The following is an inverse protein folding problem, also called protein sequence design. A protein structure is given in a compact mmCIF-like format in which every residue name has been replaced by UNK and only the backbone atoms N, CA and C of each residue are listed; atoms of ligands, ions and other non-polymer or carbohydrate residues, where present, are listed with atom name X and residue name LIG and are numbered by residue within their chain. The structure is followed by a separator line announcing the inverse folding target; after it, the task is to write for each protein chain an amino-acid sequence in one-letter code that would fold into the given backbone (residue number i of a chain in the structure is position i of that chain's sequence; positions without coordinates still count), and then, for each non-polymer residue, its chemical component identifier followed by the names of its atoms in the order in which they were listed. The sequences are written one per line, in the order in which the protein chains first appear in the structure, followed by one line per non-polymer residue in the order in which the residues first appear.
data_IF_734295328315
#
_entry.id   IF_734295328315
#
_cell.length_a   1.000
_cell.length_b   1.000
_cell.length_c   1.000
_cell.angle_alpha   90.00
_cell.angle_beta   90.00
_cell.angle_gamma   90.00
#
_symmetry.space_group_name_H-M   'P 1'
#
loop_
_entity.id
_entity.type
_entity.pdbx_description
1 polymer ?
#
# COMPACT_ATOMS: atom_id res chain seq x y z
N UNK A 1 66.23 -41.98 -1.67
CA UNK A 1 65.28 -41.31 -2.99
C UNK A 1 64.09 -41.54 -2.69
N UNK A 2 63.23 -39.99 -1.70
CA UNK A 2 62.89 -39.30 -2.02
C UNK A 2 61.48 -39.58 -2.82
N UNK A 3 59.96 -39.69 -1.97
CA UNK A 3 59.11 -38.69 -2.06
C UNK A 3 58.47 -38.43 -1.18
N UNK A 4 58.74 -37.19 -0.67
CA UNK A 4 57.91 -35.99 0.38
C UNK A 4 56.64 -35.83 -0.21
N UNK A 5 55.54 -36.12 0.49
CA UNK A 5 54.20 -35.23 -0.23
C UNK A 5 53.72 -34.43 0.97
N UNK A 6 54.35 -33.11 0.79
CA UNK A 6 53.56 -31.80 2.25
C UNK A 6 51.91 -32.32 2.14
N UNK A 7 51.19 -32.48 3.27
CA UNK A 7 49.93 -32.18 3.64
C UNK A 7 49.75 -30.86 3.40
N UNK A 8 49.46 -29.70 3.05
CA UNK A 8 49.19 -28.15 3.21
C UNK A 8 47.88 -28.46 4.37
N UNK A 9 47.72 -27.74 5.46
CA UNK A 9 46.82 -27.78 6.06
C UNK A 9 46.39 -26.04 5.64
N UNK A 10 45.32 -26.67 4.82
CA UNK A 10 44.66 -25.12 4.13
C UNK A 10 42.98 -24.89 5.54
N UNK A 11 43.88 -23.76 6.47
CA UNK A 11 43.05 -22.97 7.48
C UNK A 11 42.21 -22.44 6.59
N UNK A 12 40.62 -23.09 6.42
CA UNK A 12 39.66 -22.29 5.87
C UNK A 12 39.42 -21.33 6.95
N UNK A 13 40.12 -19.89 6.88
CA UNK A 13 39.20 -18.80 7.55
C UNK A 13 37.69 -18.79 7.00
N UNK A 14 37.06 -19.93 8.00
CA UNK A 14 35.47 -19.08 7.94
C UNK A 14 35.19 -17.69 8.30
N UNK A 15 35.27 -17.14 7.12
CA UNK A 15 34.76 -15.48 7.65
C UNK A 15 33.20 -16.09 8.05
N UNK A 16 32.86 -15.75 9.58
CA UNK A 16 31.81 -15.67 10.52
C UNK A 16 31.27 -14.39 9.70
N UNK A 17 29.97 -14.31 9.06
CA UNK A 17 29.27 -13.78 8.24
C UNK A 17 28.15 -13.67 9.36
N UNK A 18 28.12 -12.99 10.09
CA UNK A 18 27.06 -13.15 11.02
C UNK A 18 26.27 -13.09 10.42
N UNK A 19 25.02 -14.41 10.27
CA UNK A 19 23.95 -14.67 9.97
C UNK A 19 23.35 -13.44 11.15
N UNK A 20 22.89 -11.90 11.40
CA UNK A 20 22.15 -11.24 12.05
C UNK A 20 20.58 -11.13 10.69
N UNK A 21 20.12 -11.48 11.33
CA UNK A 21 18.38 -11.71 10.90
C UNK A 21 18.58 -10.17 11.13
N UNK A 22 17.44 -10.05 10.83
CA UNK A 22 16.75 -8.75 9.65
C UNK A 22 16.77 -7.39 11.25
N UNK A 23 17.04 -7.56 11.93
CA UNK A 23 17.25 -6.44 13.20
C UNK A 23 17.69 -5.20 12.87
N UNK A 24 18.54 -5.10 11.65
CA UNK A 24 19.39 -4.36 11.03
C UNK A 24 18.77 -2.97 10.54
N UNK A 25 18.40 -3.72 8.94
CA UNK A 25 17.30 -2.53 8.18
C UNK A 25 16.33 -1.94 9.07
N UNK A 26 15.61 -2.73 9.60
CA UNK A 26 14.10 -2.34 10.65
C UNK A 26 14.69 -1.00 11.60
N UNK A 27 16.13 -0.98 12.09
CA UNK A 27 16.25 0.25 12.87
C UNK A 27 17.00 1.35 12.01
N UNK A 28 17.25 1.24 10.84
CA UNK A 28 17.86 2.35 9.90
C UNK A 28 16.57 3.29 9.48
N UNK A 29 15.68 2.25 8.93
CA UNK A 29 14.10 2.91 8.27
C UNK A 29 13.69 3.51 9.69
N UNK A 30 13.50 3.08 10.66
CA UNK A 30 12.52 3.97 11.92
C UNK A 30 13.28 4.73 12.34
N UNK A 31 14.74 4.73 12.15
CA UNK A 31 15.58 5.87 12.68
C UNK A 31 15.64 7.22 11.37
N UNK A 32 15.56 6.60 10.45
CA UNK A 32 15.26 7.96 9.29
C UNK A 32 14.26 8.48 9.15
N UNK A 33 13.08 7.56 9.69
CA UNK A 33 11.64 7.85 9.73
C UNK A 33 11.55 9.31 11.12
N UNK A 34 11.67 9.10 11.93
CA UNK A 34 11.86 9.60 13.59
C UNK A 34 13.01 10.96 13.09
N UNK A 35 13.63 11.04 12.18
CA UNK A 35 14.10 11.93 11.81
C UNK A 35 13.73 12.84 11.40
N UNK A 36 12.63 12.60 10.95
CA UNK A 36 11.44 13.35 9.42
C UNK A 36 10.48 14.23 10.73
N UNK A 37 10.39 13.45 11.51
CA UNK A 37 8.96 14.35 12.29
C UNK A 37 9.43 16.36 12.95
N UNK A 38 8.46 16.70 12.99
CA UNK A 38 8.71 18.16 13.43
C UNK A 38 9.27 18.03 15.00
N UNK A 39 10.06 19.06 15.44
CA UNK A 39 10.51 19.28 16.60
C UNK A 39 9.52 18.66 17.88
N UNK A 40 8.50 19.41 17.66
CA UNK A 40 7.30 19.40 19.22
C UNK A 40 7.35 17.45 19.08
N UNK A 41 7.00 16.80 17.83
CA UNK A 41 6.68 15.49 18.01
C UNK A 41 8.31 14.59 18.69
N UNK A 42 9.37 15.05 18.32
CA UNK A 42 10.92 14.61 18.76
C UNK A 42 10.59 15.21 20.46
N UNK A 43 9.96 16.52 21.34
CA UNK A 43 9.87 16.94 22.27
C UNK A 43 9.13 15.94 23.07
N UNK A 44 7.69 15.30 22.12
CA UNK A 44 6.72 14.63 22.90
C UNK A 44 7.51 12.92 22.78
N UNK A 45 8.05 12.42 22.32
CA UNK A 45 8.68 11.16 22.29
C UNK A 45 10.06 11.01 23.28
N UNK A 46 10.39 12.13 23.65
CA UNK A 46 11.37 12.37 24.15
C UNK A 46 12.48 10.77 24.48
N UNK A 47 12.85 10.44 26.02
CA UNK A 47 13.55 9.24 25.85
C UNK A 47 12.96 7.87 25.58
N UNK A 48 11.96 7.52 24.43
CA UNK A 48 11.28 6.61 24.18
C UNK A 48 11.32 6.92 22.35
N UNK A 49 12.08 7.86 21.86
CA UNK A 49 12.27 8.23 20.50
C UNK A 49 14.06 7.02 20.16
N UNK A 50 14.50 6.94 21.08
CA UNK A 50 15.86 5.87 21.17
C UNK A 50 15.31 4.57 21.28
N UNK A 51 14.68 4.32 21.87
CA UNK A 51 14.13 2.59 22.38
C UNK A 51 12.64 2.53 20.98
N UNK A 52 12.52 3.12 20.49
CA UNK A 52 11.44 3.16 19.21
C UNK A 52 12.13 3.14 18.23
N UNK A 53 13.64 3.34 17.95
CA UNK A 53 14.02 3.17 16.64
C UNK A 53 15.64 2.51 16.34
N UNK A 54 15.75 1.42 17.43
CA UNK A 54 16.43 0.74 17.53
C UNK A 54 15.82 -0.73 18.64
N UNK A 55 14.66 -0.72 18.93
CA UNK A 55 14.52 -1.85 19.46
C UNK A 55 13.19 -2.05 19.06
N UNK A 56 12.15 -1.22 19.48
CA UNK A 56 10.48 -1.43 19.56
C UNK A 56 10.02 -1.62 18.16
N UNK A 57 10.77 -1.14 17.30
CA UNK A 57 10.54 -1.89 15.58
C UNK A 57 11.05 -3.53 15.96
N UNK A 58 11.48 -3.51 16.61
CA UNK A 58 11.79 -5.44 16.66
C UNK A 58 11.01 -6.16 17.22
N UNK A 59 9.76 -5.13 17.77
CA UNK A 59 9.30 -6.61 18.69
C UNK A 59 9.01 -7.70 18.47
N UNK A 60 7.84 -7.47 16.88
CA UNK A 60 7.04 -9.00 16.34
C UNK A 60 8.36 -9.73 16.32
N UNK A 61 9.34 -9.66 15.65
CA UNK A 61 10.79 -10.13 15.63
C UNK A 61 11.19 -11.04 16.87
N UNK A 62 11.26 -10.67 18.24
CA UNK A 62 11.35 -10.58 19.33
C UNK A 62 10.43 -11.25 20.13
N UNK A 63 9.21 -11.67 19.76
CA UNK A 63 7.90 -11.92 20.12
C UNK A 63 8.38 -13.16 21.32
N UNK A 64 8.97 -14.32 21.04
CA UNK A 64 9.77 -15.22 21.35
C UNK A 64 10.69 -15.09 22.63
N UNK A 65 11.89 -14.16 22.43
CA UNK A 65 12.62 -13.64 23.19
C UNK A 65 12.60 -12.90 23.98
N UNK A 66 11.62 -11.85 24.22
CA UNK A 66 11.24 -10.85 25.12
C UNK A 66 10.06 -10.72 24.97
N UNK A 67 9.71 -11.52 26.26
CA UNK A 67 8.43 -11.68 27.15
C UNK A 67 7.61 -10.52 27.41
N UNK A 68 8.63 -9.94 27.86
CA UNK A 68 7.86 -8.68 28.65
C UNK A 68 7.21 -7.73 27.32
N UNK A 69 7.81 -7.50 25.91
CA UNK A 69 7.01 -6.65 25.39
C UNK A 69 6.33 -7.39 24.13
N UNK A 70 6.15 -8.57 24.32
CA UNK A 70 5.35 -9.40 23.08
C UNK A 70 4.25 -8.88 23.17
N UNK A 71 3.62 -8.32 24.33
CA UNK A 71 2.04 -8.15 23.59
C UNK A 71 1.85 -6.85 23.39
N UNK A 72 2.76 -6.06 23.43
CA UNK A 72 3.05 -4.92 22.19
C UNK A 72 2.15 -6.23 20.24
N UNK A 73 2.65 -6.64 20.37
CA UNK A 73 2.74 -7.11 18.89
C UNK A 73 1.78 -8.48 19.11
N UNK A 74 0.58 -8.46 19.36
CA UNK A 74 -0.61 -9.31 19.94
C UNK A 74 -2.09 -8.37 19.87
N UNK A 75 -2.75 -9.53 19.42
CA UNK A 75 -4.30 -8.91 18.94
C UNK A 75 -5.43 -9.39 19.80
N UNK A 76 -6.41 -8.83 19.92
CA UNK A 76 -7.05 -9.06 20.93
C UNK A 76 -8.03 -10.30 20.18
N UNK A 77 -7.89 -9.88 18.79
CA UNK A 77 -8.88 -10.98 17.92
C UNK A 77 -8.48 -12.57 17.61
N UNK A 78 -7.35 -12.49 18.22
CA UNK A 78 -6.59 -13.71 18.43
C UNK A 78 -5.54 -14.14 19.34
N UNK A 79 -6.93 -14.61 20.19
CA UNK A 79 -6.07 -15.01 21.35
C UNK A 79 -5.42 -16.19 21.75
N UNK A 80 -4.29 -16.38 22.43
CA UNK A 80 -3.34 -16.62 22.70
C UNK A 80 -2.37 -17.16 21.33
N UNK A 81 -2.60 -16.58 20.16
CA UNK A 81 -1.41 -16.35 19.50
C UNK A 81 -0.01 -15.50 19.73
N UNK A 82 0.56 -15.64 20.14
CA UNK A 82 2.13 -15.21 20.52
C UNK A 82 2.93 -14.71 18.91
N UNK A 83 2.69 -15.19 17.52
CA UNK A 83 3.27 -15.07 16.73
C UNK A 83 2.34 -15.02 15.63
N UNK A 84 2.45 -13.56 15.22
CA UNK A 84 1.00 -13.29 14.34
C UNK A 84 1.93 -13.26 12.83
N UNK A 85 1.59 -13.73 11.70
CA UNK A 85 2.41 -14.03 10.55
C UNK A 85 2.23 -13.01 9.47
N UNK A 86 0.83 -12.61 9.83
CA UNK A 86 0.44 -11.20 8.99
C UNK A 86 1.14 -9.55 9.71
N UNK A 87 1.95 -10.16 10.82
CA UNK A 87 2.80 -8.99 11.14
C UNK A 87 4.47 -8.76 10.39
N UNK A 88 4.30 -9.79 9.62
CA UNK A 88 5.67 -10.17 8.60
C UNK A 88 5.62 -10.08 7.36
N UNK A 89 4.00 -10.80 6.62
CA UNK A 89 3.65 -11.31 5.27
C UNK A 89 2.29 -10.71 4.98
N UNK A 90 1.95 -9.30 4.06
CA UNK A 90 0.73 -8.89 4.05
C UNK A 90 -0.20 -10.31 3.51
N UNK A 91 -1.34 -10.00 4.36
CA UNK A 91 -2.58 -10.80 3.99
C UNK A 91 -3.41 -10.25 3.22
N UNK A 92 -4.35 -10.24 3.32
CA UNK A 92 -5.98 -9.71 2.15
C UNK A 92 -5.66 -8.19 2.63
N UNK A 93 -6.14 -7.42 1.55
CA UNK A 93 -6.50 -5.93 2.08
C UNK A 93 -7.31 -5.86 3.29
N UNK A 94 -7.89 -6.65 3.48
CA UNK A 94 -9.22 -6.54 5.03
C UNK A 94 -8.46 -6.81 6.21
N UNK A 95 -7.62 -7.85 6.14
CA UNK A 95 -7.16 -8.11 7.23
C UNK A 95 -5.98 -7.25 7.21
N UNK A 96 -5.15 -7.05 6.45
CA UNK A 96 -4.39 -5.80 6.44
C UNK A 96 -4.89 -4.04 7.64
N UNK A 97 -6.39 -4.02 6.29
CA UNK A 97 -6.42 -2.97 7.62
C UNK A 97 -6.97 -2.95 8.54
N UNK A 98 -7.19 -4.11 8.97
CA UNK A 98 -7.45 -4.48 10.29
C UNK A 98 -6.42 -4.71 11.37
N UNK A 99 -4.99 -5.07 11.00
CA UNK A 99 -4.09 -5.18 11.43
C UNK A 99 -3.45 -3.77 11.93
N UNK A 100 -3.44 -2.80 11.10
CA UNK A 100 -2.97 -1.38 10.85
C UNK A 100 -4.12 -0.34 11.78
N UNK A 101 -5.22 -0.82 11.91
CA UNK A 101 -6.34 -0.39 12.35
C UNK A 101 -6.08 -0.32 14.02
N UNK A 102 -6.56 -1.69 14.27
CA UNK A 102 -5.74 -1.94 15.12
C UNK A 102 -4.63 -1.46 16.22
N UNK A 103 -3.35 -1.63 15.81
CA UNK A 103 -2.37 -1.22 16.19
C UNK A 103 -1.80 -0.09 16.44
N UNK A 104 -2.78 1.13 15.52
CA UNK A 104 -2.70 2.37 15.17
C UNK A 104 -3.77 3.37 16.25
N UNK A 105 -4.74 2.47 16.74
CA UNK A 105 -6.28 2.57 17.67
C UNK A 105 -5.37 2.75 19.25
N UNK A 106 -4.80 1.52 19.23
CA UNK A 106 -4.09 1.14 21.00
C UNK A 106 -2.94 2.08 21.21
N UNK A 107 -2.18 2.36 20.24
CA UNK A 107 -0.97 3.34 19.93
C UNK A 107 -1.12 4.70 20.44
N UNK A 108 -2.93 5.43 19.62
CA UNK A 108 -2.97 6.30 20.00
C UNK A 108 -3.65 6.36 21.40
N UNK A 109 -4.16 5.54 21.54
CA UNK A 109 -5.39 5.24 22.99
C UNK A 109 -4.14 5.42 24.08
N UNK A 110 -3.01 4.68 24.31
CA UNK A 110 -1.97 4.33 24.78
C UNK A 110 -1.54 6.26 25.39
N UNK A 111 -1.09 6.93 24.08
CA UNK A 111 -0.50 8.19 24.20
C UNK A 111 -1.37 8.92 24.91
N UNK A 112 -3.05 8.86 24.93
CA UNK A 112 -4.42 9.82 25.29
C UNK A 112 -3.91 9.16 26.62
N UNK A 113 -3.76 8.27 27.10
CA UNK A 113 -3.53 8.00 28.32
C UNK A 113 -2.48 8.48 29.31
N UNK A 114 -1.43 8.95 28.56
CA UNK A 114 -0.57 9.17 28.84
C UNK A 114 1.01 8.23 29.31
N UNK A 115 0.54 7.06 28.71
CA UNK A 115 1.34 5.86 28.57
C UNK A 115 2.16 6.46 27.75
N UNK A 116 3.29 6.87 27.48
CA UNK A 116 4.22 7.20 25.98
C UNK A 116 4.90 6.23 25.86
N UNK A 117 5.37 5.56 26.77
CA UNK A 117 6.22 4.01 26.58
C UNK A 117 5.68 2.77 25.53
N UNK A 118 4.07 2.40 26.55
CA UNK A 118 3.17 2.28 25.39
C UNK A 118 2.98 2.25 24.40
N UNK A 119 2.40 3.31 23.77
CA UNK A 119 2.09 4.55 22.58
C UNK A 119 3.13 4.04 21.52
N UNK A 120 4.68 3.92 22.20
CA UNK A 120 6.11 4.19 21.46
C UNK A 120 5.82 2.25 20.89
N UNK A 121 6.08 1.61 22.05
CA UNK A 121 5.96 0.07 21.85
C UNK A 121 4.66 -0.49 20.72
N UNK A 122 3.70 -0.30 20.90
CA UNK A 122 2.76 -0.48 19.61
C UNK A 122 3.11 0.71 18.25
N UNK A 123 3.66 1.91 18.24
CA UNK A 123 4.17 2.45 17.54
C UNK A 123 4.97 1.36 16.75
N UNK A 124 6.36 0.96 17.35
CA UNK A 124 7.56 0.08 16.90
C UNK A 124 6.91 -1.08 16.17
N UNK A 125 5.65 -1.72 16.82
CA UNK A 125 5.17 -2.65 15.63
C UNK A 125 4.10 -2.29 14.61
N UNK A 126 3.81 -1.10 14.43
CA UNK A 126 3.12 -0.51 13.08
C UNK A 126 4.69 -0.79 12.29
N UNK A 127 5.86 0.42 12.85
CA UNK A 127 6.92 0.19 11.86
C UNK A 127 7.34 -0.50 11.52
N UNK A 128 7.24 -2.46 12.38
CA UNK A 128 7.72 -3.11 11.51
C UNK A 128 7.21 -3.45 11.06
N UNK A 129 5.42 -3.93 10.74
CA UNK A 129 4.68 -4.45 9.78
C UNK A 129 5.15 -3.69 8.55
N UNK A 130 4.65 -2.11 8.52
CA UNK A 130 5.09 -1.76 7.46
C UNK A 130 6.68 -1.59 6.90
N UNK A 131 7.53 -1.71 7.16
CA UNK A 131 9.19 -2.30 6.71
C UNK A 131 9.10 -3.66 6.73
N UNK A 132 8.33 -4.40 6.98
CA UNK A 132 8.08 -5.92 6.33
C UNK A 132 7.41 -5.84 5.01
N UNK A 133 5.98 -5.54 4.92
CA UNK A 133 5.23 -5.57 3.89
C UNK A 133 5.69 -4.64 2.80
N UNK A 134 7.03 -3.93 3.04
CA UNK A 134 7.69 -3.04 2.46
C UNK A 134 8.95 -3.83 1.96
N UNK A 135 9.49 -4.87 2.21
CA UNK A 135 10.46 -5.23 2.28
C UNK A 135 10.57 -6.33 0.84
N UNK A 136 11.74 -5.80 0.03
CA UNK A 136 11.93 -6.72 -1.08
C UNK A 136 11.71 -8.36 -1.10
N UNK A 137 12.02 -8.99 0.32
CA UNK A 137 12.51 -10.44 0.29
C UNK A 137 10.73 -10.78 0.98
N UNK A 138 9.85 -10.23 1.10
CA UNK A 138 8.42 -10.15 1.63
C UNK A 138 7.17 -10.29 0.93
N UNK A 139 8.08 -8.91 -0.19
CA UNK A 139 6.66 -8.50 -0.74
C UNK A 139 6.29 -9.73 -2.28
N UNK A 140 6.86 -10.76 -2.07
CA UNK A 140 6.31 -12.23 -2.52
C UNK A 140 5.96 -13.34 -1.85
N UNK A 141 5.06 -13.27 -1.06
CA UNK A 141 4.39 -13.82 0.09
C UNK A 141 4.09 -15.79 -0.03
N UNK A 142 4.57 -15.72 -1.56
CA UNK A 142 4.34 -17.37 -2.06
C UNK A 142 5.28 -17.71 -2.81
N UNK A 143 6.54 -17.19 -2.68
CA UNK A 143 7.73 -17.51 -3.60
C UNK A 143 8.89 -16.12 -2.08
N UNK A 144 8.89 -16.09 -0.83
CA UNK A 144 9.87 -14.91 -0.67
C UNK A 144 11.08 -15.94 -0.24
N UNK A 145 11.78 -17.06 -1.16
CA UNK A 145 13.35 -17.63 -0.92
C UNK A 145 13.19 -17.49 -2.26
N UNK A 146 12.44 -16.96 -3.18
CA UNK A 146 12.53 -16.73 -4.76
C UNK A 146 12.95 -17.79 -5.76
N UNK A 147 12.60 -19.01 -5.21
CA UNK A 147 12.71 -20.35 -6.20
C UNK A 147 11.94 -20.48 -7.62
N UNK A 148 10.56 -19.80 -7.52
CA UNK A 148 9.99 -20.11 -8.67
C UNK A 148 11.23 -19.15 -9.64
N UNK A 149 11.35 -17.67 -9.01
CA UNK A 149 11.86 -15.97 -9.95
C UNK A 149 13.12 -16.90 -10.98
N UNK A 150 13.66 -17.86 -9.85
CA UNK A 150 15.19 -18.86 -10.50
C UNK A 150 14.86 -19.24 -12.22
N UNK A 151 13.55 -19.55 -12.04
CA UNK A 151 12.98 -20.25 -13.32
C UNK A 151 13.21 -19.38 -14.80
N UNK A 152 12.46 -18.09 -14.55
CA UNK A 152 12.99 -16.99 -15.40
C UNK A 152 13.83 -16.40 -15.10
N UNK A 153 14.63 -16.10 -14.06
CA UNK A 153 15.98 -15.66 -14.16
C UNK A 153 17.14 -16.56 -13.80
N UNK A 154 17.80 -17.46 -14.51
CA UNK A 154 18.63 -18.34 -14.03
C UNK A 154 19.81 -18.36 -13.54
N UNK A 155 20.14 -18.69 -11.93
CA UNK A 155 21.35 -18.17 -11.28
C UNK A 155 22.32 -18.85 -11.98
N UNK A 156 23.75 -17.61 -11.52
CA UNK A 156 24.95 -18.70 -11.97
C UNK A 156 25.47 -19.84 -11.20
N UNK A 157 26.27 -20.44 -11.37
CA UNK A 157 26.36 -21.66 -10.52
C UNK A 157 26.97 -21.26 -9.05
N UNK A 158 27.33 -20.45 -8.71
CA UNK A 158 27.25 -19.88 -7.28
C UNK A 158 26.06 -19.91 -6.36
N UNK A 159 25.00 -19.50 -7.26
CA UNK A 159 23.50 -19.06 -6.37
C UNK A 159 22.74 -20.39 -7.12
N UNK A 160 22.45 -21.34 -7.31
CA UNK A 160 21.96 -22.51 -7.83
C UNK A 160 21.68 -22.68 -7.03
N UNK A 161 21.89 -23.01 -5.57
CA UNK A 161 20.82 -23.60 -4.50
C UNK A 161 21.09 -22.39 -2.88
N UNK A 162 21.74 -21.50 -3.16
CA UNK A 162 21.76 -20.87 -2.02
C UNK A 162 20.27 -20.27 -1.90
N UNK A 163 19.79 -20.11 -1.07
CA UNK A 163 18.19 -19.16 -0.51
C UNK A 163 18.64 -17.24 -0.78
N UNK A 164 17.79 -17.07 -1.32
CA UNK A 164 17.66 -15.49 -1.99
C UNK A 164 16.87 -14.01 -0.92
N UNK A 165 16.56 -14.90 0.34
CA UNK A 165 15.95 -14.39 0.80
C UNK A 165 16.79 -12.88 1.93
N UNK A 166 17.80 -13.59 2.78
CA UNK A 166 18.45 -13.21 3.29
C UNK A 166 19.40 -12.44 2.40
N UNK A 167 19.95 -12.33 1.22
CA UNK A 167 20.64 -11.68 0.56
C UNK A 167 19.58 -10.28 -0.37
N UNK A 168 18.42 -10.77 -0.54
CA UNK A 168 17.80 -9.87 -0.67
C UNK A 168 16.98 -9.27 0.04
N UNK A 169 17.25 -9.23 1.36
CA UNK A 169 16.63 -8.84 2.75
C UNK A 169 17.58 -7.85 3.36
N UNK A 170 18.55 -8.00 3.35
CA UNK A 170 19.88 -8.06 3.81
C UNK A 170 20.80 -6.84 3.54
N UNK A 171 21.04 -5.32 4.03
CA UNK A 171 21.74 -4.25 3.59
C UNK A 171 22.49 -3.48 4.51
N UNK A 172 23.06 -2.74 4.72
CA UNK A 172 23.38 -1.25 5.62
C UNK A 172 23.14 -0.52 4.86
N UNK A 173 21.56 0.14 5.52
CA UNK A 173 21.11 1.32 4.52
C UNK A 173 21.85 2.65 5.52
N UNK A 174 22.16 3.50 4.38
CA UNK A 174 22.11 5.00 4.54
C UNK A 174 21.07 5.74 4.31
N UNK A 175 19.63 5.90 4.62
CA UNK A 175 18.71 6.70 4.58
C UNK A 175 18.79 7.92 4.94
N UNK A 176 18.89 8.80 3.69
CA UNK A 176 18.75 10.15 3.64
C UNK A 176 16.69 10.54 3.47
N UNK A 177 16.30 10.97 3.53
CA UNK A 177 14.94 11.77 3.74
C UNK A 177 14.71 13.07 2.57
N UNK A 178 15.76 13.54 2.98
CA UNK A 178 16.35 15.22 2.46
C UNK A 178 15.06 15.84 3.32
N UNK A 179 14.57 16.23 1.92
CA UNK A 179 13.17 17.52 2.89
C UNK A 179 11.90 16.93 3.07
N UNK A 180 11.81 15.70 3.00
CA UNK A 180 10.65 14.26 3.11
C UNK A 180 10.09 14.98 4.58
N UNK A 181 8.66 15.58 4.46
CA UNK A 181 7.98 15.78 5.20
C UNK A 181 6.39 14.88 5.58
N UNK A 182 6.29 14.49 6.59
CA UNK A 182 5.58 13.23 6.91
C UNK A 182 4.16 13.96 6.92
N UNK A 183 3.18 12.91 6.17
CA UNK A 183 1.87 13.10 5.95
C UNK A 183 1.02 13.12 6.88
N UNK A 184 -0.26 13.59 7.60
CA UNK A 184 -1.07 13.25 8.24
C UNK A 184 -1.83 12.24 7.24
N UNK A 185 -2.64 11.36 7.97
CA UNK A 185 -3.34 9.73 7.00
C UNK A 185 -4.30 9.59 7.64
N UNK A 186 -5.00 10.43 8.73
CA UNK A 186 -6.38 10.60 8.94
C UNK A 186 -6.26 11.95 10.79
N UNK A 187 -8.10 11.86 10.54
CA UNK A 187 -8.31 11.94 11.84
C UNK A 187 -9.24 11.36 12.92
N UNK A 188 -9.19 10.10 12.44
CA UNK A 188 -9.45 8.73 13.39
C UNK A 188 -8.50 7.79 13.24
N UNK A 189 -8.40 6.59 13.89
CA UNK A 189 -7.42 5.92 14.16
C UNK A 189 -8.42 4.84 12.55
N UNK A 190 -9.48 4.95 12.42
CA UNK A 190 -10.29 3.82 11.29
C UNK A 190 -9.41 4.63 9.88
N UNK A 191 -9.38 6.60 9.60
CA UNK A 191 -9.73 6.59 8.58
C UNK A 191 -7.67 6.75 8.72
N UNK A 192 -6.96 6.85 9.53
CA UNK A 192 -5.44 6.51 8.86
C UNK A 192 -5.17 5.30 8.58
N UNK A 193 -6.10 4.07 9.00
CA UNK A 193 -5.80 2.70 8.64
C UNK A 193 -6.15 2.22 7.28
N UNK A 194 -6.64 3.28 6.95
CA UNK A 194 -7.44 3.52 5.42
C UNK A 194 -5.91 4.38 4.25
N UNK A 195 -6.27 5.38 4.64
CA UNK A 195 -4.79 5.91 4.26
C UNK A 195 -3.28 5.35 4.24
N UNK A 196 -3.18 4.72 5.10
CA UNK A 196 -2.04 4.14 5.66
C UNK A 196 -2.00 2.43 4.57
N UNK A 197 -3.32 1.97 4.69
CA UNK A 197 -3.34 0.87 3.99
C UNK A 197 -2.80 1.01 2.55
N UNK A 198 -3.13 1.85 1.98
CA UNK A 198 -2.87 2.53 0.66
C UNK A 198 -1.15 2.71 0.18
N UNK A 199 -1.18 3.31 1.45
CA UNK A 199 1.24 4.13 1.29
C UNK A 199 1.58 2.83 1.49
N UNK A 200 1.00 1.75 2.41
CA UNK A 200 1.72 0.45 2.59
C UNK A 200 2.25 -0.42 1.20
N UNK A 201 0.83 -0.16 0.24
CA UNK A 201 0.28 -1.18 -1.04
C UNK A 201 1.63 -0.75 -2.07
N UNK A 202 1.57 0.99 -1.98
CA UNK A 202 2.58 2.13 -3.11
C UNK A 202 4.10 1.20 -2.42
N UNK A 203 4.05 1.18 -0.90
CA UNK A 203 5.60 0.23 -0.62
C UNK A 203 5.69 -0.93 -1.20
N UNK A 204 4.84 -1.71 -1.01
CA UNK A 204 5.15 -3.08 -1.51
C UNK A 204 5.42 -3.11 -3.11
N UNK A 205 4.59 -1.99 -4.05
CA UNK A 205 5.15 -2.22 -5.45
C UNK A 205 6.28 -1.51 -5.71
N UNK A 206 6.91 -0.78 -4.76
CA UNK A 206 8.46 -0.14 -4.85
C UNK A 206 9.13 -0.97 -4.46
N UNK A 207 8.71 -2.00 -3.50
CA UNK A 207 9.94 -3.38 -3.23
C UNK A 207 9.83 -4.23 -4.01
N UNK A 208 8.73 -4.78 -4.94
CA UNK A 208 8.75 -5.54 -5.72
C UNK A 208 9.32 -4.93 -6.90
N UNK A 209 9.44 -4.06 -7.46
CA UNK A 209 10.39 -3.55 -8.50
C UNK A 209 11.66 -3.12 -8.40
N UNK A 210 12.30 -3.39 -7.26
CA UNK A 210 13.38 -3.64 -6.50
C UNK A 210 13.97 -4.84 -6.67
N UNK A 211 13.08 -6.30 -6.46
CA UNK A 211 13.65 -7.92 -6.45
C UNK A 211 14.46 -8.06 -8.00
N UNK A 212 13.69 -7.65 -8.72
CA UNK A 212 14.59 -8.29 -10.60
C UNK A 212 16.08 -7.34 -10.28
N UNK A 213 16.14 -6.09 -10.34
CA UNK A 213 17.61 -5.26 -10.05
C UNK A 213 18.27 -5.82 -8.95
N UNK A 214 17.95 -6.28 -7.90
CA UNK A 214 18.41 -7.02 -6.70
C UNK A 214 19.13 -8.64 -7.28
N UNK A 215 18.42 -9.16 -7.62
CA UNK A 215 18.71 -10.78 -8.11
C UNK A 215 19.61 -10.74 -9.18
N UNK A 216 19.76 -9.77 -10.30
CA UNK A 216 20.57 -9.14 -11.21
C UNK A 216 21.75 -9.04 -10.57
N UNK A 217 21.63 -7.98 -10.16
CA UNK A 217 23.15 -7.28 -8.79
C UNK A 217 23.52 -8.29 -8.09
N UNK A 218 22.95 -9.39 -7.96
CA UNK A 218 23.56 -10.41 -6.59
C UNK A 218 24.27 -11.28 -7.85
N UNK A 219 23.69 -11.76 -9.10
CA UNK A 219 24.08 -12.92 -9.83
C UNK A 219 25.64 -12.54 -10.73
N UNK A 220 25.33 -11.18 -10.82
CA UNK A 220 26.91 -10.22 -11.25
C UNK A 220 27.99 -9.79 -10.02
N UNK A 221 27.33 -9.93 -9.22
CA UNK A 221 28.51 -10.04 -8.32
C UNK A 221 28.67 -7.95 -7.45
N UNK A 222 27.20 -7.46 -8.32
CA UNK A 222 27.71 -6.27 -8.08
C UNK A 222 27.33 -5.85 -6.69
N UNK A 223 27.35 -5.57 -5.63
CA UNK A 223 27.21 -5.18 -4.58
C UNK A 223 26.66 -3.25 -4.32
N UNK A 224 26.81 -2.40 -5.72
CA UNK A 224 26.76 -1.30 -5.59
C UNK A 224 25.09 -1.24 -6.29
N UNK A 225 24.52 -2.05 -7.37
CA UNK A 225 23.37 -1.86 -7.32
C UNK A 225 22.92 -2.80 -6.79
N UNK A 226 23.08 -3.85 -6.02
CA UNK A 226 21.99 -4.12 -5.25
C UNK A 226 21.82 -3.04 -3.80
N UNK A 227 23.19 -2.48 -3.27
CA UNK A 227 22.48 -1.67 -2.46
C UNK A 227 21.94 -0.25 -2.76
N UNK A 228 21.84 -0.09 -3.81
CA UNK A 228 20.98 0.57 -4.20
C UNK A 228 19.90 0.64 -4.39
N UNK A 229 19.11 -0.90 -4.79
CA UNK A 229 17.93 -1.10 -4.85
C UNK A 229 17.43 -1.40 -3.72
N UNK A 230 18.27 -1.98 -2.89
CA UNK A 230 17.60 -1.98 -1.49
C UNK A 230 17.16 -0.52 -0.46
N UNK A 231 18.03 0.33 -0.94
CA UNK A 231 18.10 1.54 -0.83
C UNK A 231 16.45 1.90 -1.21
N UNK A 232 16.51 2.40 -2.54
CA UNK A 232 15.18 2.55 -3.04
C UNK A 232 14.18 2.14 -2.24
N UNK A 233 13.99 0.65 -1.98
CA UNK A 233 12.86 0.17 -1.36
C UNK A 233 12.77 0.62 0.40
N UNK A 234 13.77 0.93 0.88
CA UNK A 234 14.14 1.24 2.48
C UNK A 234 13.45 2.90 2.39
N UNK A 235 13.70 3.73 1.52
CA UNK A 235 13.20 5.15 0.87
C UNK A 235 12.41 4.99 1.37
N UNK A 236 11.39 4.57 0.82
CA UNK A 236 9.97 4.37 0.82
C UNK A 236 9.54 4.36 2.05
N UNK A 237 9.63 3.34 2.73
CA UNK A 237 9.61 2.73 3.66
C UNK A 237 9.29 3.33 5.04
N UNK A 238 10.70 4.40 5.40
CA UNK A 238 11.01 5.38 5.62
C UNK A 238 10.25 6.11 5.82
N UNK A 239 9.52 6.64 4.10
CA UNK A 239 8.18 7.69 4.22
C UNK A 239 7.06 7.52 5.13
N UNK A 240 6.84 6.13 4.67
CA UNK A 240 5.52 5.57 4.99
C UNK A 240 5.71 5.46 6.85
N UNK A 241 6.35 5.07 7.31
CA UNK A 241 6.50 4.40 8.79
C UNK A 241 6.74 6.30 8.96
N UNK A 242 7.28 7.03 8.16
CA UNK A 242 7.61 8.43 8.97
C UNK A 242 5.93 9.35 9.25
N UNK A 243 4.92 8.86 8.20
CA UNK A 243 3.63 9.08 7.91
C UNK A 243 2.93 8.71 9.40
N UNK A 244 3.07 7.32 8.92
CA UNK A 244 2.29 6.79 10.99
C UNK A 244 2.39 6.79 11.70
N UNK A 245 4.32 7.19 12.16
CA UNK A 245 4.24 7.86 13.42
C UNK A 245 4.29 9.47 13.53
N UNK A 246 4.24 10.29 12.54
CA UNK A 246 3.41 11.91 12.38
C UNK A 246 1.81 11.59 12.82
N UNK A 247 1.08 10.68 12.39
CA UNK A 247 -0.45 10.68 12.51
C UNK A 247 -0.50 9.85 13.77
N UNK A 248 0.39 9.42 14.36
CA UNK A 248 -0.35 8.34 16.19
C UNK A 248 0.01 9.68 16.74
N UNK A 249 1.49 10.49 16.67
CA UNK A 249 1.77 11.25 17.31
C UNK A 249 0.45 12.84 17.70
N UNK A 250 0.23 13.40 16.37
CA UNK A 250 -0.93 14.05 16.18
C UNK A 250 -2.37 13.82 16.56
N UNK A 251 -3.07 12.20 16.69
CA UNK A 251 -4.19 11.82 16.70
C UNK A 251 -3.69 11.91 18.47
N UNK A 252 -2.49 11.14 18.81
CA UNK A 252 -3.07 11.40 20.28
C UNK A 252 -2.44 12.30 21.12
N UNK A 253 -1.51 13.24 20.82
CA UNK A 253 -1.41 14.38 21.11
C UNK A 253 -2.74 15.56 20.66
N UNK A 254 -4.16 15.16 20.38
CA UNK A 254 -5.12 15.95 19.81
C UNK A 254 -4.33 17.02 19.07
N UNK A 255 -3.16 17.43 18.34
CA UNK A 255 -2.89 18.44 17.89
C UNK A 255 -2.88 17.91 15.80
N UNK A 256 -3.90 18.38 15.07
CA UNK A 256 -3.92 18.49 14.14
C UNK A 256 -3.89 19.85 13.37
N UNK A 257 -2.70 20.05 12.65
CA UNK A 257 -3.04 21.05 11.60
C UNK A 257 -4.50 21.10 10.62
N UNK A 258 -5.24 22.46 10.66
CA UNK A 258 -6.27 22.49 9.71
C UNK A 258 -6.13 22.14 8.63
N UNK A 259 -5.15 22.74 7.82
CA UNK A 259 -4.97 22.37 6.41
C UNK A 259 -4.83 21.06 6.16
N UNK A 260 -3.64 20.12 7.08
CA UNK A 260 -3.86 19.01 7.14
C UNK A 260 -5.30 17.77 7.07
N UNK A 261 -5.69 18.29 8.11
CA UNK A 261 -7.47 17.89 7.78
C UNK A 261 -8.22 17.99 6.62
N UNK A 262 -7.99 19.42 6.14
CA UNK A 262 -8.90 19.58 4.70
C UNK A 262 -8.35 18.93 3.57
N UNK A 263 -6.89 18.58 3.66
CA UNK A 263 -6.67 17.55 2.70
C UNK A 263 -7.30 15.74 2.60
N UNK A 264 -7.51 15.52 3.80
CA UNK A 264 -8.50 14.31 3.77
C UNK A 264 -9.90 14.38 3.52
N UNK A 265 -10.32 15.52 3.44
CA UNK A 265 -11.77 15.68 3.26
C UNK A 265 -12.36 14.98 1.78
N UNK A 266 -11.85 14.59 0.38
CA UNK A 266 -11.88 13.97 -0.34
C UNK A 266 -11.19 12.85 -0.80
N UNK A 267 -11.44 11.70 -0.99
CA UNK A 267 -10.53 10.78 -1.25
C UNK A 267 -10.86 10.06 -3.32
N UNK A 268 -9.98 10.26 -3.73
CA UNK A 268 -9.93 9.81 -5.45
C UNK A 268 -10.04 8.23 -5.05
N UNK A 269 -10.68 7.49 -5.48
CA UNK A 269 -10.50 6.48 -5.48
C UNK A 269 -10.41 5.96 -6.84
N UNK A 270 -9.68 6.60 -7.66
CA UNK A 270 -8.98 6.28 -9.45
C UNK A 270 -7.62 5.78 -8.84
N UNK A 271 -6.58 6.62 -7.63
CA UNK A 271 -5.36 6.45 -7.03
C UNK A 271 -5.83 5.02 -5.81
N UNK A 272 -6.63 4.68 -5.74
CA UNK A 272 -7.01 3.54 -4.70
C UNK A 272 -7.00 2.10 -5.37
N UNK A 273 -6.18 1.24 -4.57
CA UNK A 273 -6.49 -0.41 -5.41
C UNK A 273 -7.52 -1.41 -5.03
N UNK A 274 -8.44 -1.65 -5.75
CA UNK A 274 -9.86 -2.47 -5.62
C UNK A 274 -8.92 -3.34 -4.97
N UNK A 275 -10.40 -4.06 -4.06
CA UNK A 275 -10.24 -5.28 -3.01
C UNK A 275 -9.26 -6.70 -4.25
N UNK A 276 -9.84 -6.72 -5.30
CA UNK A 276 -9.97 -7.51 -6.33
C UNK A 276 -8.44 -7.67 -6.86
N UNK A 277 -7.33 -6.28 -6.45
CA UNK A 277 -6.39 -6.15 -7.07
C UNK A 277 -5.17 -6.57 -6.11
N UNK A 278 -5.56 -7.77 -5.89
CA UNK A 278 -4.38 -8.25 -4.33
C UNK A 278 -3.33 -8.12 -5.43
N UNK A 279 -2.48 -8.87 -6.25
CA UNK A 279 -1.37 -9.49 -6.83
C UNK A 279 -1.64 -8.43 -8.45
N UNK A 280 -2.23 -7.42 -8.57
CA UNK A 280 -2.30 -6.92 -10.09
C UNK A 280 -2.17 -5.01 -9.72
N UNK A 281 -1.22 -4.79 -8.48
CA UNK A 281 -1.07 -3.19 -8.36
C UNK A 281 -0.75 -2.48 -9.32
N UNK A 282 -0.45 -3.18 -10.86
CA UNK A 282 -0.13 -2.33 -12.19
C UNK A 282 -1.56 -2.92 -12.61
N UNK A 283 -2.21 -1.49 -13.06
CA UNK A 283 -2.98 -1.47 -13.88
C UNK A 283 -3.60 -1.80 -15.30
N UNK A 284 -3.63 -3.17 -15.51
CA UNK A 284 -3.81 -4.03 -16.60
C UNK A 284 -5.22 -3.13 -17.51
N UNK A 285 -4.45 -2.47 -18.89
CA UNK A 285 -5.17 -1.62 -19.63
C UNK A 285 -5.62 -2.21 -20.89
N UNK A 286 -6.92 -2.75 -20.01
CA UNK A 286 -7.92 -3.46 -21.58
C UNK A 286 -9.02 -3.35 -21.51
N UNK A 287 -9.75 -2.53 -22.19
CA UNK A 287 -11.19 -2.42 -21.71
C UNK A 287 -12.04 -3.36 -22.17
N UNK A 288 -11.72 -4.50 -22.26
CA UNK A 288 -12.05 -5.72 -22.93
C UNK A 288 -12.00 -7.41 -21.71
N UNK A 289 -11.69 -7.01 -20.93
CA UNK A 289 -11.42 -8.46 -19.82
C UNK A 289 -11.50 -7.89 -18.17
N UNK A 290 -11.53 -8.97 -17.52
CA UNK A 290 -11.90 -9.31 -16.06
C UNK A 290 -10.65 -9.52 -15.38
N UNK A 291 -10.48 -8.74 -13.87
CA UNK A 291 -10.98 -7.63 -13.36
C UNK A 291 -9.81 -6.71 -13.85
N UNK A 292 -9.36 -5.77 -14.75
CA UNK A 292 -7.97 -4.90 -14.80
C UNK A 292 -9.02 -3.90 -14.85
N UNK A 293 -8.43 -2.71 -13.85
CA UNK A 293 -8.78 -1.55 -13.30
C UNK A 293 -7.52 -0.35 -14.10
N UNK A 294 -7.78 0.17 -13.59
CA UNK A 294 -7.01 1.63 -14.11
C UNK A 294 -7.02 2.64 -15.31
N UNK A 295 -5.78 2.73 -15.75
CA UNK A 295 -5.71 3.55 -17.34
C UNK A 295 -6.57 3.40 -18.49
N UNK A 296 -7.26 3.97 -18.82
CA UNK A 296 -7.89 3.10 -20.66
C UNK A 296 -6.72 3.52 -21.60
N UNK A 297 -6.41 2.64 -22.43
CA UNK A 297 -5.65 2.48 -23.09
C UNK A 297 -6.31 2.16 -24.87
N UNK A 298 -6.00 2.28 -25.72
CA UNK A 298 -6.49 1.83 -27.19
C UNK A 298 -5.70 0.89 -27.81
N UNK A 299 -5.96 -0.34 -28.75
CA UNK A 299 -5.14 -1.26 -29.01
C UNK A 299 -5.55 -2.44 -28.51
N UNK A 300 -5.16 -3.68 -29.11
CA UNK A 300 -5.41 -5.08 -28.40
C UNK A 300 -4.04 -5.29 -27.32
N UNK A 301 -3.13 -4.43 -27.71
CA UNK A 301 -1.97 -4.16 -26.91
C UNK A 301 -1.89 -2.98 -26.69
N UNK A 302 -2.26 -2.42 -25.67
CA UNK A 302 -2.65 -1.32 -25.21
C UNK A 302 -1.14 -0.26 -24.59
N UNK A 303 -1.10 0.29 -25.42
CA UNK A 303 0.23 0.99 -25.70
C UNK A 303 -0.03 2.79 -25.69
N UNK A 304 -1.09 2.97 -26.34
CA UNK A 304 -1.47 4.46 -25.84
C UNK A 304 -2.44 4.57 -25.34
N UNK A 305 -1.95 5.41 -24.55
CA UNK A 305 -3.08 5.78 -22.92
C UNK A 305 -4.04 6.97 -23.76
N UNK A 306 -5.13 6.66 -23.49
CA UNK A 306 -6.18 7.60 -23.87
C UNK A 306 -6.77 8.49 -22.77
N UNK A 307 -6.81 10.27 -22.82
CA UNK A 307 -7.09 10.65 -21.74
C UNK A 307 -8.89 10.42 -21.35
N UNK A 308 -9.12 10.63 -20.24
CA UNK A 308 -10.39 10.04 -19.86
C UNK A 308 -11.43 11.12 -20.14
N UNK A 309 -12.28 11.30 -21.05
CA UNK A 309 -12.87 12.01 -22.13
C UNK A 309 -14.76 11.66 -22.04
N UNK A 310 -15.31 12.01 -21.28
CA UNK A 310 -16.95 12.41 -21.81
C UNK A 310 -17.67 13.49 -22.19
N UNK A 311 -18.72 13.00 -22.38
CA UNK A 311 -19.94 14.06 -22.87
C UNK A 311 -20.43 14.70 -21.68
N UNK A 312 -20.62 15.51 -21.61
CA UNK A 312 -20.88 16.15 -20.07
C UNK A 312 -22.53 17.64 -20.68
N UNK A 313 -23.07 17.69 -19.95
CA UNK A 313 -23.89 18.71 -20.22
C UNK A 313 -23.68 19.70 -19.18
N UNK A 314 -23.30 21.16 -19.77
CA UNK A 314 -22.87 22.38 -19.10
C UNK A 314 -23.47 23.39 -19.82
N UNK A 315 -24.70 24.09 -19.02
CA UNK A 315 -24.79 25.35 -19.29
C UNK A 315 -26.36 24.83 -20.50
N UNK A 316 -26.76 23.64 -20.67
CA UNK A 316 -27.83 22.88 -21.32
C UNK A 316 -27.13 22.36 -22.64
N UNK A 317 -25.38 22.93 -22.48
CA UNK A 317 -24.31 22.22 -23.87
C UNK A 317 -23.98 21.15 -23.67
N UNK A 318 -24.18 19.97 -24.63
CA UNK A 318 -23.29 18.91 -24.55
C UNK A 318 -21.77 19.33 -24.95
N UNK A 319 -20.56 18.79 -24.31
CA UNK A 319 -19.33 19.30 -24.42
C UNK A 319 -18.76 18.17 -24.07
N UNK A 320 -17.01 17.96 -24.87
CA UNK A 320 -16.64 17.17 -24.43
C UNK A 320 -15.57 17.50 -23.63
N UNK A 321 -15.44 16.85 -22.11
CA UNK A 321 -14.80 17.28 -21.12
C UNK A 321 -13.53 16.16 -21.05
N UNK A 322 -12.73 16.09 -20.55
CA UNK A 322 -11.38 15.74 -20.07
C UNK A 322 -11.13 15.84 -19.04
N UNK A 323 -10.86 14.70 -17.82
CA UNK A 323 -10.84 15.03 -16.43
C UNK A 323 -9.55 13.67 -16.64
N UNK A 324 -8.74 14.36 -15.46
CA UNK A 324 -7.69 14.69 -14.62
C UNK A 324 -7.20 12.98 -14.05
N UNK A 325 -8.42 12.48 -13.47
CA UNK A 325 -8.37 11.43 -12.69
C UNK A 325 -9.71 10.80 -13.07
N UNK A 326 -9.60 9.60 -13.05
CA UNK A 326 -10.83 8.24 -13.24
C UNK A 326 -10.05 7.16 -13.81
N UNK A 327 -11.74 6.17 -13.82
CA UNK A 327 -11.12 4.62 -14.14
C UNK A 327 -11.62 4.49 -15.37
N UNK A 328 -10.97 3.99 -16.43
CA UNK A 328 -11.59 3.18 -17.65
C UNK A 328 -11.52 1.69 -17.53
N UNK A 329 -13.19 1.62 -17.74
CA UNK A 329 -13.37 0.29 -17.17
C UNK A 329 -14.19 -0.52 -18.93
N UNK A 330 -13.81 -1.48 -18.77
CA UNK A 330 -15.16 -2.42 -19.87
C UNK A 330 -16.21 -2.29 -19.52
N UNK A 331 -16.98 -3.82 -19.85
CA UNK A 331 -18.17 -4.39 -19.32
C UNK A 331 -18.25 -5.80 -18.71
N UNK A 332 -18.66 -5.84 -17.54
CA UNK A 332 -18.52 -7.26 -16.72
C UNK A 332 -17.31 -6.34 -15.62
N UNK A 333 -17.09 -5.17 -15.27
CA UNK A 333 -16.15 -4.76 -14.43
C UNK A 333 -16.94 -4.45 -12.74
N UNK A 334 -16.42 -4.80 -11.80
CA UNK A 334 -16.43 -5.04 -10.84
C UNK A 334 -15.34 -4.29 -9.71
N UNK A 335 -15.25 -3.14 -9.01
CA UNK A 335 -14.19 -2.88 -8.33
C UNK A 335 -14.92 -2.91 -7.23
N UNK A 336 -14.03 -3.50 -6.15
CA UNK A 336 -15.13 -3.43 -4.69
C UNK A 336 -13.69 -2.06 -4.18
N UNK A 337 -14.28 -1.73 -2.97
CA UNK A 337 -13.44 -0.50 -1.97
C UNK A 337 -13.31 -0.71 -0.59
N UNK A 338 -12.53 -0.90 0.27
CA UNK A 338 -12.84 -0.95 1.59
C UNK A 338 -13.39 0.79 2.03
N UNK A 339 -14.58 0.80 2.64
CA UNK A 339 -14.80 2.45 2.87
C UNK A 339 -14.66 2.08 4.64
N UNK A 340 -13.76 3.13 5.62
CA UNK A 340 -13.51 3.46 6.61
C UNK A 340 -15.82 3.66 7.21
N UNK A 341 -15.81 3.11 8.17
CA UNK A 341 -16.85 3.03 8.64
C UNK A 341 -17.12 4.43 9.36
N UNK A 342 -18.68 5.44 8.96
CA UNK A 342 -18.56 6.82 9.84
C UNK A 342 -17.89 7.66 9.44
N UNK A 343 -16.72 7.52 8.22
CA UNK A 343 -15.67 9.32 8.28
C UNK A 343 -16.09 9.16 6.99
N UNK A 344 -16.65 8.78 5.66
CA UNK A 344 -16.74 9.62 4.70
C UNK A 344 -18.72 9.36 4.48
N UNK A 345 -19.34 10.67 3.99
CA UNK A 345 -20.57 10.59 3.87
C UNK A 345 -21.64 10.09 2.88
N UNK A 346 -20.46 10.35 1.64
CA UNK A 346 -20.91 10.22 0.14
C UNK A 346 -19.82 9.82 -0.54
N UNK A 347 -20.51 8.91 -1.58
CA UNK A 347 -19.83 8.89 -2.86
C UNK A 347 -20.30 9.55 -4.50
N UNK A 348 -19.05 10.36 -5.05
CA UNK A 348 -19.87 10.74 -6.22
C UNK A 348 -18.63 10.69 -7.27
N UNK A 349 -19.14 10.92 -7.95
CA UNK A 349 -18.79 10.25 -9.83
C UNK A 349 -19.48 10.45 -10.64
N UNK A 350 -18.80 11.06 -12.09
CA UNK A 350 -19.43 11.21 -13.54
C UNK A 350 -19.54 9.74 -14.27
N UNK A 351 -20.14 9.42 -14.69
CA UNK A 351 -20.30 7.48 -15.37
C UNK A 351 -21.24 8.17 -16.81
N UNK A 352 -19.69 7.51 -17.78
CA UNK A 352 -20.27 7.54 -18.99
C UNK A 352 -19.40 6.60 -19.77
N UNK A 353 -19.99 6.65 -21.03
CA UNK A 353 -18.92 6.12 -22.29
C UNK A 353 -17.93 6.79 -22.68
N UNK A 354 -16.72 6.51 -23.18
CA UNK A 354 -15.73 7.53 -23.68
C UNK A 354 -15.95 8.08 -24.69
N UNK A 355 -15.97 9.54 -25.12
CA UNK A 355 -16.86 10.31 -25.55
C UNK A 355 -16.37 10.30 -27.39
N UNK A 356 -15.01 9.53 -27.60
CA UNK A 356 -14.80 9.10 -28.75
C UNK A 356 -14.86 7.66 -29.29
N UNK A 357 -14.04 6.84 -28.35
CA UNK A 357 -14.08 5.58 -28.25
C UNK A 357 -15.57 4.73 -27.94
N UNK A 358 -16.39 5.18 -27.32
CA UNK A 358 -17.51 4.38 -26.72
C UNK A 358 -19.08 5.02 -27.72
N UNK A 359 -18.62 5.79 -28.65
CA UNK A 359 -19.77 6.34 -29.43
C UNK A 359 -21.01 5.42 -29.92
N UNK A 360 -20.69 4.30 -30.17
CA UNK A 360 -21.41 2.47 -30.44
C UNK A 360 -21.89 1.74 -29.22
N UNK A 361 -21.28 2.40 -27.63
CA UNK A 361 -21.57 1.62 -26.62
C UNK A 361 -23.15 1.74 -25.82
N UNK A 362 -23.06 0.83 -25.19
CA UNK A 362 -24.45 1.06 -24.09
C UNK A 362 -23.98 0.03 -22.99
N UNK A 363 -24.28 0.92 -21.66
CA UNK A 363 -23.70 0.28 -20.54
C UNK A 363 -24.97 0.56 -19.35
N UNK A 364 -24.93 -0.10 -18.50
CA UNK A 364 -25.04 -0.02 -17.12
C UNK A 364 -24.31 0.65 -15.97
N UNK A 365 -24.38 1.59 -15.41
CA UNK A 365 -24.00 1.39 -14.08
C UNK A 365 -24.02 1.34 -13.14
N UNK A 366 -23.85 0.30 -11.89
CA UNK A 366 -24.74 0.51 -10.74
C UNK A 366 -22.95 0.52 -9.53
N UNK A 367 -23.76 1.49 -8.35
CA UNK A 367 -23.06 1.38 -7.08
C UNK A 367 -23.87 0.36 -6.49
N UNK A 368 -22.98 -0.03 -5.63
CA UNK A 368 -23.36 -1.07 -4.30
C UNK A 368 -22.90 -0.75 -3.06
N UNK A 369 -23.19 -0.96 -1.76
CA UNK A 369 -22.82 -1.25 -0.68
C UNK A 369 -23.31 -2.31 0.40
N UNK A 370 -22.63 -3.01 0.54
CA UNK A 370 -22.40 -4.37 1.43
C UNK A 370 -22.94 -5.04 0.95
N UNK A 371 -23.28 -5.09 -0.70
CA UNK A 371 -24.28 -5.86 -0.90
C UNK A 371 -25.94 -5.60 -0.96
N UNK A 372 -25.85 -4.37 -1.47
CA UNK A 372 -27.09 -4.01 -1.26
C UNK A 372 -27.02 -2.30 -2.79
N UNK A 373 -27.92 -2.51 -3.50
CA UNK A 373 -27.88 -1.58 -4.79
C UNK A 373 -27.94 -0.10 -3.76
N UNK A 374 -27.12 0.96 -3.79
CA UNK A 374 -27.17 2.32 -3.68
C UNK A 374 -28.14 3.18 -5.16
N UNK A 375 -27.37 3.06 -6.06
CA UNK A 375 -28.06 3.78 -7.14
C UNK A 375 -27.95 2.47 -8.39
N UNK A 376 -28.64 2.46 -9.76
CA UNK A 376 -28.16 2.41 -10.78
C UNK A 376 -28.87 3.34 -11.89
N UNK A 377 -27.91 3.33 -13.03
CA UNK A 377 -27.95 4.65 -13.83
C UNK A 377 -27.82 3.32 -15.12
N UNK A 378 -28.39 4.04 -16.46
CA UNK A 378 -28.65 3.36 -17.80
C UNK A 378 -30.00 2.81 -18.28
N UNK A 379 -30.20 2.31 -19.03
CA UNK A 379 -28.91 2.05 -20.36
C UNK A 379 -28.02 3.96 -20.54
N UNK A 380 -27.00 4.13 -20.20
CA UNK A 380 -26.29 5.01 -21.11
C UNK A 380 -25.59 4.43 -22.77
N UNK A 381 -26.20 5.71 -23.69
CA UNK A 381 -25.69 4.97 -24.67
C UNK A 381 -24.61 5.98 -24.88
N UNK A 382 -23.80 5.87 -26.37
CA UNK A 382 -22.64 6.63 -26.31
C UNK A 382 -22.60 8.31 -27.06
N UNK A 383 -23.91 7.89 -27.57
CA UNK A 383 -23.57 9.05 -27.85
C UNK A 383 -24.63 10.39 -26.55
N UNK A 384 -24.90 10.19 -25.42
CA UNK A 384 -25.83 11.01 -24.21
C UNK A 384 -24.78 11.25 -23.66
N UNK A 385 -24.77 12.50 -23.24
CA UNK A 385 -24.01 12.42 -21.93
C UNK A 385 -23.88 12.35 -20.67
N UNK A 386 -22.39 12.02 -19.68
CA UNK A 386 -22.50 11.45 -18.93
C UNK A 386 -23.46 11.72 -18.12
N UNK A 387 -23.67 10.56 -17.28
CA UNK A 387 -24.66 10.88 -15.63
C UNK A 387 -23.87 11.38 -14.05
N UNK A 388 -24.46 11.80 -13.65
CA UNK A 388 -23.69 11.92 -12.03
C UNK A 388 -24.19 11.02 -11.34
N UNK A 389 -23.51 10.52 -10.69
CA UNK A 389 -23.54 9.70 -8.97
C UNK A 389 -23.03 10.28 -8.32
N UNK A 390 -24.33 10.70 -7.25
CA UNK A 390 -24.02 10.85 -5.94
C UNK A 390 -25.22 10.72 -4.78
N UNK A 391 -24.29 9.38 -3.98
CA UNK A 391 -24.93 8.53 -3.24
C UNK A 391 -24.57 8.63 -1.50
N UNK A 392 -25.52 8.60 -0.69
CA UNK A 392 -24.68 8.61 0.30
C UNK A 392 -24.18 7.26 0.98
N UNK A 393 -23.26 7.06 1.85
CA UNK A 393 -22.38 6.17 2.45
C UNK A 393 -22.65 5.32 3.79
N UNK A 394 -23.78 6.00 4.79
CA UNK A 394 -24.18 5.80 5.96
C UNK A 394 -24.35 3.99 5.75
N UNK A 395 -23.51 3.62 7.02
CA UNK A 395 -23.00 2.29 6.59
C UNK A 395 -22.51 1.27 6.06
N UNK A 396 -21.88 2.16 5.24
CA UNK A 396 -21.02 1.48 3.80
C UNK A 396 -19.80 0.91 4.57
N UNK A 397 -19.23 0.22 4.28
CA UNK A 397 -18.20 -0.08 4.44
C UNK A 397 -17.37 -1.12 3.10
N UNK A 398 -18.07 -1.58 2.58
CA UNK A 398 -17.80 -2.20 1.19
C UNK A 398 -18.89 -1.54 -0.26
N UNK A 399 -18.15 -0.82 -0.61
CA UNK A 399 -18.37 0.04 -1.64
C UNK A 399 -18.01 -0.44 -3.43
N UNK A 400 -19.00 -1.13 -3.95
CA UNK A 400 -18.59 -1.92 -5.35
C UNK A 400 -19.00 -0.60 -7.24
N UNK A 401 -18.03 -0.59 -7.43
CA UNK A 401 -18.43 0.14 -8.87
C UNK A 401 -18.76 -0.87 -9.81
N UNK A 402 -19.68 -1.10 -10.49
CA UNK A 402 -20.00 -2.25 -10.98
C UNK A 402 -20.61 -1.59 -12.35
N UNK A 403 -19.63 -2.13 -13.60
CA UNK A 403 -20.41 -1.78 -14.94
C UNK A 403 -20.72 -2.58 -15.91
N UNK A 404 -22.10 -2.83 -16.39
CA UNK A 404 -22.19 -3.85 -17.12
C UNK A 404 -22.95 -3.32 -18.40
N UNK A 405 -22.95 -4.53 -19.51
CA UNK A 405 -23.51 -3.95 -20.38
C UNK A 405 -25.19 -4.54 -20.90
N UNK A 406 -25.44 -3.44 -21.42
CA UNK A 406 -27.21 -3.02 -21.71
C UNK A 406 -27.28 -3.70 -23.63
N UNK A 407 -26.30 -4.14 -23.87
CA UNK A 407 -26.46 -4.63 -25.39
C UNK A 407 -26.01 -6.11 -25.65
N UNK A 408 -25.78 -6.80 -26.60
CA UNK A 408 -25.26 -8.32 -26.77
C UNK A 408 -23.77 -8.29 -26.88
N UNK A 409 -22.92 -7.65 -26.93
CA UNK A 409 -21.60 -8.58 -27.70
C UNK A 409 -20.40 -7.21 -27.10
N UNK A 410 -20.51 -6.47 -26.15
CA UNK A 410 -19.15 -5.95 -24.86
C UNK A 410 -18.61 -4.35 -26.22
N UNK A 411 -18.79 -4.68 -27.28
CA UNK A 411 -18.43 -3.93 -28.11
C UNK A 411 -18.81 -2.16 -28.25
N UNK A 412 -17.37 -1.39 -27.97
CA UNK A 412 -17.89 0.08 -27.86
C UNK A 412 -18.04 0.34 -26.05
N UNK A 413 -17.87 -0.55 -25.70
CA UNK A 413 -18.73 -0.37 -24.48
C UNK A 413 -17.41 0.41 -23.54
N UNK A 414 -16.41 1.00 -24.12
CA UNK A 414 -15.57 2.24 -22.76
C UNK A 414 -16.38 2.53 -22.25
N UNK A 415 -16.69 2.35 -21.30
CA UNK A 415 -16.82 3.08 -19.68
C UNK A 415 -15.91 3.39 -18.83
N UNK A 416 -16.23 4.79 -18.27
CA UNK A 416 -15.53 5.44 -17.55
C UNK A 416 -16.19 6.06 -16.04
N UNK A 417 -15.32 5.73 -15.45
CA UNK A 417 -15.82 6.38 -13.81
C UNK A 417 -14.84 7.84 -13.46
N UNK A 418 -15.28 8.85 -14.24
CA UNK A 418 -14.43 9.80 -14.06
C UNK A 418 -14.58 10.71 -12.60
N UNK A 419 -13.51 11.09 -12.00
CA UNK A 419 -13.62 11.68 -10.71
C UNK A 419 -14.46 10.67 -9.26
N UNK A 420 -14.23 9.48 -9.78
CA UNK A 420 -14.98 8.55 -8.22
C UNK A 420 -14.21 9.05 -6.87
N UNK A 421 -14.95 10.28 -5.99
CA UNK A 421 -14.46 10.65 -4.82
C UNK A 421 -14.95 9.94 -3.47
N UNK A 422 -14.78 9.71 -2.32
CA UNK A 422 -15.36 9.82 -1.49
C UNK A 422 -14.73 10.99 -0.32
N UNK A 423 -16.88 11.48 0.34
CA UNK A 423 -16.66 12.87 0.29
C UNK A 423 -16.64 12.89 1.99
N UNK A 424 -16.04 13.60 3.08
CA UNK A 424 -16.97 13.79 4.31
C UNK A 424 -18.17 14.88 3.81
N UNK A 425 -18.57 14.98 5.12
CA UNK A 425 -19.47 15.66 5.38
C UNK A 425 -19.03 17.08 5.99
N UNK A 426 -19.91 18.10 5.36
CA UNK A 426 -19.28 19.40 5.45
C UNK A 426 -19.37 20.41 7.01
N UNK A 427 -20.18 19.16 7.80
CA UNK A 427 -20.49 19.64 9.19
C UNK A 427 -20.32 19.38 9.95
N UNK A 428 -19.37 18.07 9.83
CA UNK A 428 -18.49 17.49 10.92
C UNK A 428 -17.07 17.54 11.02
N UNK A 429 -16.83 18.70 11.16
CA UNK A 429 -14.97 19.34 11.47
C UNK A 429 -14.96 19.20 13.00
N UNK A 430 -14.51 18.96 14.02
CA UNK A 430 -14.17 18.95 15.49
C UNK A 430 -13.83 20.42 15.79
#
# INVERSE_FOLDING_TARGET
MRAVVWGAILLAVLAQTSARGWGGPHCDITRAALATLPDWEKQLLRDEAVPLGNRYCLIPDEVHKDKANRKFAMMDSQPGAVYLVILHLPGTPTENYEVLRYFLDKAIGALRAGQMGDAARFAGTIAHVLEDWGCPAHSVPGDNMFTLFKQFLLPPPSYRYAPLHGPIENGRLDIDLGNYSPRLLGVSADEAAFHLLHRVQQATVNARAQVVPIIQGLYAGDSNAVAAAQLKAATFDAMVVADALHTILCLGAQTIEPRAAESLRTVDLSAQNPLEAVNLFMPQTAFFSKPYWGHPTTGVIGTNGVPLRLNVTEHGHVVTKQFADGIGTGTRSVLTYLVPEGVYSRFTAQVGLHAELGTHGCVLFEVMGNGRSLVKLGPIRGDKPAATVDVALAGVTNLQLITSSAGSDGSGNYAIWAEPRLVKDTHNTP
#
